data_IF_418855466045
#
_entry.id   IF_418855466045
#
_cell.length_a   1.000
_cell.length_b   1.000
_cell.length_c   1.000
_cell.angle_alpha   90.00
_cell.angle_beta   90.00
_cell.angle_gamma   90.00
#
_symmetry.space_group_name_H-M   'P 1'
#
loop_
_entity.id
_entity.type
_entity.pdbx_description
1 polymer ?
#
# COMPACT_ATOMS: atom_id res chain seq x y z
N UNK A 1 -18.52 49.10 -5.57
CA UNK A 1 -18.72 47.78 -4.69
C UNK A 1 -18.25 46.35 -5.41
N UNK A 2 -16.92 45.72 -5.20
CA UNK A 2 -16.91 44.55 -5.97
C UNK A 2 -17.06 43.44 -4.81
N UNK A 3 -17.71 42.47 -5.12
CA UNK A 3 -18.25 41.25 -3.91
C UNK A 3 -17.27 41.07 -3.75
N UNK A 4 -16.52 41.00 -2.42
CA UNK A 4 -15.71 40.45 -1.33
C UNK A 4 -15.49 38.67 -1.66
N UNK A 5 -15.30 38.34 -2.37
CA UNK A 5 -15.10 36.80 -2.20
C UNK A 5 -14.47 36.20 -1.01
N UNK A 6 -15.25 36.09 0.12
CA UNK A 6 -14.91 35.26 1.41
C UNK A 6 -14.55 33.87 1.28
N UNK A 7 -13.08 34.11 1.51
CA UNK A 7 -12.16 33.23 1.07
C UNK A 7 -12.70 31.48 2.18
N UNK A 8 -13.03 30.72 1.56
CA UNK A 8 -13.44 29.18 2.25
C UNK A 8 -12.25 29.02 3.00
N UNK A 9 -12.61 28.63 4.18
CA UNK A 9 -11.96 28.58 5.72
C UNK A 9 -10.99 27.08 4.88
N UNK A 10 -9.62 27.12 5.00
CA UNK A 10 -8.77 26.34 4.82
C UNK A 10 -9.18 25.24 5.15
N UNK A 11 -9.33 24.04 4.16
CA UNK A 11 -9.57 22.69 4.79
C UNK A 11 -8.69 21.70 5.60
N UNK A 12 -9.62 21.78 6.91
CA UNK A 12 -8.74 20.75 7.89
C UNK A 12 -8.29 19.45 7.40
N UNK A 13 -7.24 19.27 7.53
CA UNK A 13 -5.82 18.31 7.86
C UNK A 13 -5.64 17.70 9.11
N UNK A 14 -6.04 16.19 8.81
CA UNK A 14 -5.50 15.30 9.88
C UNK A 14 -4.10 14.00 9.29
N UNK A 15 -2.97 14.92 9.85
CA UNK A 15 -1.82 13.40 9.46
C UNK A 15 -1.57 12.57 10.58
N UNK A 16 -1.89 11.34 10.43
CA UNK A 16 -1.37 10.33 11.46
C UNK A 16 -0.40 9.64 10.53
N UNK A 17 0.50 9.59 12.15
CA UNK A 17 1.88 8.70 11.53
C UNK A 17 2.57 7.92 12.41
N UNK A 18 3.44 6.96 12.51
CA UNK A 18 3.94 6.30 13.56
C UNK A 18 4.10 6.92 14.95
N UNK A 19 4.56 7.96 15.14
CA UNK A 19 5.02 8.99 16.59
C UNK A 19 3.25 9.50 17.09
N UNK A 20 2.86 9.85 16.58
CA UNK A 20 1.11 10.71 16.91
C UNK A 20 0.48 11.48 15.69
N UNK A 21 -0.35 12.01 15.60
CA UNK A 21 -1.07 12.62 15.05
C UNK A 21 -0.78 14.44 14.81
N UNK A 22 -0.03 15.13 13.97
CA UNK A 22 -0.99 16.52 13.49
C UNK A 22 -2.20 16.51 12.70
N UNK A 23 -2.24 18.02 13.40
CA UNK A 23 -3.75 18.53 12.75
C UNK A 23 -3.34 19.80 12.14
N UNK A 24 -3.42 20.50 11.45
CA UNK A 24 -3.33 21.59 10.84
C UNK A 24 -4.38 21.68 9.10
N UNK A 25 -3.72 22.39 8.23
CA UNK A 25 -4.63 22.87 7.24
C UNK A 25 -4.21 22.85 6.52
N UNK A 26 -5.09 22.54 4.86
CA UNK A 26 -4.17 22.43 3.69
C UNK A 26 -4.01 23.79 3.43
N UNK A 27 -2.66 24.50 3.01
CA UNK A 27 -1.83 25.44 3.02
C UNK A 27 -0.72 25.67 4.32
N UNK A 28 -0.81 24.44 5.28
CA UNK A 28 -0.22 25.18 6.38
C UNK A 28 1.47 24.61 5.97
N UNK A 29 2.50 25.61 6.12
CA UNK A 29 3.85 25.06 5.94
C UNK A 29 4.50 24.49 7.24
N UNK A 30 4.73 22.69 6.36
CA UNK A 30 5.16 21.82 7.28
C UNK A 30 6.42 21.50 7.18
N UNK A 31 7.20 20.91 8.32
CA UNK A 31 8.59 20.10 8.49
C UNK A 31 8.10 18.81 8.50
N UNK A 32 8.57 17.74 7.79
CA UNK A 32 8.34 16.59 7.48
C UNK A 32 9.36 15.81 7.78
N UNK A 33 10.01 14.53 8.83
CA UNK A 33 10.62 13.83 8.73
C UNK A 33 10.28 12.38 8.01
N UNK A 34 10.86 11.94 6.78
CA UNK A 34 10.51 10.83 6.55
C UNK A 34 11.01 9.52 6.41
N UNK A 35 10.79 8.22 6.14
CA UNK A 35 12.06 7.26 5.25
C UNK A 35 11.31 7.10 4.15
N UNK A 36 12.54 7.81 3.18
CA UNK A 36 12.57 7.51 1.38
C UNK A 36 14.08 6.55 0.94
N UNK A 37 13.38 5.22 0.56
CA UNK A 37 14.52 4.10 -0.46
C UNK A 37 15.51 4.42 1.23
N UNK A 38 14.60 3.62 2.43
CA UNK A 38 15.61 3.55 3.75
C UNK A 38 16.57 4.06 4.30
N UNK A 39 16.35 5.51 3.95
CA UNK A 39 17.40 6.78 4.40
C UNK A 39 16.33 7.57 4.86
N UNK A 40 16.76 8.13 5.91
CA UNK A 40 15.68 8.94 6.76
C UNK A 40 15.90 10.52 5.79
N UNK A 41 14.83 11.39 5.91
CA UNK A 41 15.06 12.45 4.97
C UNK A 41 14.10 13.53 5.75
N UNK A 42 14.62 14.74 5.93
CA UNK A 42 13.81 16.07 6.41
C UNK A 42 13.49 16.97 5.04
N UNK A 43 12.25 17.45 4.83
CA UNK A 43 11.65 18.53 4.26
C UNK A 43 10.89 19.51 4.65
N UNK A 44 10.75 20.61 4.39
CA UNK A 44 10.09 21.55 4.23
C UNK A 44 9.04 22.00 3.57
N UNK A 45 8.03 22.09 3.23
CA UNK A 45 7.07 22.38 2.57
C UNK A 45 5.57 22.93 2.62
N UNK A 46 4.85 23.47 1.61
CA UNK A 46 3.44 23.88 2.40
C UNK A 46 2.74 22.87 1.82
N UNK A 47 1.37 22.02 2.63
CA UNK A 47 0.76 21.02 2.30
C UNK A 47 0.12 21.07 1.43
N UNK A 48 0.02 21.03 0.37
CA UNK A 48 -0.78 21.11 -0.83
C UNK A 48 -1.79 19.77 -0.88
N UNK A 49 -1.67 18.97 -0.58
CA UNK A 49 -2.83 17.47 -0.56
C UNK A 49 -2.40 16.63 0.53
N UNK A 50 -3.77 15.55 1.24
CA UNK A 50 -3.74 14.74 1.56
C UNK A 50 -4.58 13.80 1.67
N UNK A 51 -4.14 12.31 1.34
CA UNK A 51 -5.41 11.09 1.39
C UNK A 51 -5.19 10.41 2.23
N UNK A 52 -6.10 9.00 2.67
CA UNK A 52 -5.57 7.99 3.35
C UNK A 52 -4.13 7.59 3.28
N UNK A 53 -3.28 7.99 2.35
CA UNK A 53 -2.26 6.96 1.95
C UNK A 53 -0.71 7.77 1.87
N UNK A 54 -1.01 9.08 1.15
CA UNK A 54 -0.27 9.91 1.48
C UNK A 54 -0.49 11.43 1.59
N UNK A 55 0.73 12.21 1.54
CA UNK A 55 0.00 13.82 1.65
C UNK A 55 1.09 14.48 0.67
N UNK A 56 1.01 15.34 -0.33
CA UNK A 56 2.17 16.16 -1.32
C UNK A 56 2.46 17.25 -0.69
N UNK A 57 3.97 17.62 -0.92
CA UNK A 57 4.26 18.98 -0.07
C UNK A 57 4.92 19.80 -1.52
N UNK A 58 4.20 20.84 -1.13
CA UNK A 58 5.03 21.77 -2.23
C UNK A 58 5.85 22.34 -1.79
N UNK A 59 6.77 22.18 -2.39
CA UNK A 59 8.80 22.58 -1.95
C UNK A 59 9.34 23.66 -2.91
N UNK A 60 10.53 24.23 -2.21
CA UNK A 60 11.09 24.38 -3.35
C UNK A 60 12.90 23.73 -3.30
N UNK A 61 13.15 23.10 -4.51
CA UNK A 61 14.53 22.66 -4.28
C UNK A 61 15.74 23.13 -5.17
N UNK A 62 16.37 23.59 -5.03
CA UNK A 62 17.27 24.70 -6.15
C UNK A 62 16.78 25.52 -6.77
N UNK A 63 15.74 26.39 -5.97
CA UNK A 63 15.20 27.32 -6.34
C UNK A 63 13.83 27.09 -7.52
N UNK A 64 13.94 25.71 -8.00
CA UNK A 64 12.45 25.23 -8.35
C UNK A 64 11.58 24.80 -7.90
N UNK A 65 10.13 25.11 -7.97
CA UNK A 65 8.95 24.72 -7.03
C UNK A 65 8.81 22.41 -7.58
N UNK A 66 8.98 21.78 -6.58
CA UNK A 66 8.15 20.95 -6.84
C UNK A 66 7.47 20.15 -6.17
N UNK A 67 6.37 19.46 -6.36
CA UNK A 67 5.71 18.74 -5.82
C UNK A 67 6.45 17.37 -5.44
N UNK A 68 6.54 17.47 -4.27
CA UNK A 68 6.84 15.52 -3.31
C UNK A 68 5.65 14.90 -2.62
N UNK A 69 5.52 13.58 -3.02
CA UNK A 69 4.53 13.03 -2.09
C UNK A 69 5.21 12.15 -1.30
N UNK A 70 4.78 11.81 -0.09
CA UNK A 70 5.15 11.59 0.96
C UNK A 70 4.10 10.58 1.41
N UNK A 71 4.62 8.73 1.51
CA UNK A 71 3.56 8.08 2.23
C UNK A 71 3.58 8.00 3.80
N UNK A 72 2.25 8.35 4.28
CA UNK A 72 1.91 8.41 5.71
C UNK A 72 2.83 7.30 6.59
N UNK A 73 3.10 5.96 6.36
CA UNK A 73 3.52 5.15 6.49
C UNK A 73 5.04 5.60 7.01
N UNK A 74 5.72 6.16 6.10
CA UNK A 74 6.99 6.47 6.22
C UNK A 74 6.94 7.69 7.11
N UNK A 75 6.24 8.34 6.95
CA UNK A 75 5.91 9.58 8.11
C UNK A 75 6.68 9.58 9.62
N UNK A 76 8.01 10.11 10.50
CA UNK A 76 8.56 9.62 11.59
C UNK A 76 8.19 11.01 12.27
N UNK A 77 7.71 11.72 11.94
CA UNK A 77 7.65 13.20 12.62
C UNK A 77 7.00 14.33 11.25
N UNK A 78 5.91 14.85 11.90
CA UNK A 78 5.47 16.40 11.11
C UNK A 78 5.79 17.59 12.03
N UNK A 79 5.74 18.59 12.12
CA UNK A 79 6.12 20.47 12.58
C UNK A 79 5.60 21.23 12.10
N UNK A 80 4.87 21.82 12.36
CA UNK A 80 4.76 23.44 11.83
C UNK A 80 5.75 24.32 11.41
N UNK A 81 6.17 24.57 10.63
CA UNK A 81 7.58 24.98 10.16
C UNK A 81 7.12 26.70 10.66
N UNK A 82 8.37 27.05 11.28
CA UNK A 82 7.76 28.87 11.56
C UNK A 82 8.55 29.58 9.99
N UNK A 83 7.23 30.27 10.01
CA UNK A 83 6.92 31.43 9.08
C UNK A 83 5.39 31.13 8.47
N UNK A 84 4.21 30.18 9.04
CA UNK A 84 3.06 30.60 9.04
C UNK A 84 1.90 31.27 10.48
N UNK A 85 1.14 32.04 10.04
CA UNK A 85 0.64 32.43 10.79
C UNK A 85 -0.24 31.73 12.49
N UNK A 86 0.22 31.50 13.30
CA UNK A 86 -0.37 30.58 13.99
C UNK A 86 -1.70 30.89 14.82
N UNK A 87 -3.00 30.18 14.06
CA UNK A 87 -3.68 30.69 14.43
C UNK A 87 -4.17 29.66 16.41
N UNK A 88 -4.08 30.42 17.10
CA UNK A 88 -4.21 30.33 18.75
C UNK A 88 -5.15 29.64 18.78
N UNK A 89 -4.64 28.21 19.88
CA UNK A 89 -5.66 27.71 21.15
C UNK A 89 -4.21 26.66 21.40
N UNK A 90 -3.51 26.96 22.53
CA UNK A 90 -2.87 26.01 23.37
C UNK A 90 -4.24 24.95 23.91
N UNK A 91 -3.37 23.89 24.99
CA UNK A 91 -2.46 23.70 25.80
C UNK A 91 -1.87 21.96 26.17
N UNK A 92 -0.89 21.73 26.80
CA UNK A 92 -0.58 20.34 27.04
C UNK A 92 -1.09 20.43 28.53
N UNK A 93 -1.38 19.29 28.93
CA UNK A 93 -0.72 18.98 29.92
C UNK A 93 -1.18 17.19 30.48
N UNK A 94 0.49 16.99 31.04
CA UNK A 94 0.14 15.18 31.92
C UNK A 94 -1.28 14.81 32.63
N UNK A 95 -1.37 13.56 32.80
CA UNK A 95 -2.08 12.59 33.61
C UNK A 95 -1.73 13.25 35.36
N UNK A 96 -2.62 12.76 36.08
CA UNK A 96 -2.66 11.70 36.65
C UNK A 96 -3.99 10.93 37.18
N UNK A 97 -3.92 9.65 36.94
CA UNK A 97 -5.19 8.88 38.03
C UNK A 97 -6.22 8.78 38.75
N UNK A 98 -7.49 8.03 38.62
CA UNK A 98 -8.28 7.76 39.20
C UNK A 98 -10.08 7.71 39.20
N UNK A 99 -9.79 6.07 39.14
CA UNK A 99 -11.05 5.64 39.82
C UNK A 99 -12.83 5.55 39.42
N UNK A 100 -13.50 4.53 39.03
CA UNK A 100 -14.79 4.03 39.39
C UNK A 100 -16.07 4.78 38.17
N UNK A 101 -15.93 3.46 37.53
CA UNK A 101 -17.78 3.35 37.10
C UNK A 101 -18.86 4.30 37.43
N UNK A 102 -20.24 4.31 37.22
CA UNK A 102 -21.35 3.27 36.84
C UNK A 102 -21.60 3.63 35.47
N UNK A 103 -22.18 2.45 35.03
CA UNK A 103 -23.90 2.14 34.54
C UNK A 103 -24.59 2.78 33.42
N UNK A 104 -25.21 1.96 32.74
CA UNK A 104 -25.64 2.36 31.07
C UNK A 104 -26.97 2.77 31.21
N UNK A 105 -27.89 3.01 30.51
CA UNK A 105 -28.85 2.19 30.16
C UNK A 105 -29.08 1.93 28.52
N UNK A 106 -30.07 1.45 28.03
CA UNK A 106 -30.75 0.64 26.78
C UNK A 106 -31.34 1.30 26.45
N UNK A 107 -31.74 1.01 24.90
CA UNK A 107 -32.80 1.31 24.37
C UNK A 107 -32.37 0.94 22.21
N UNK A 108 -32.64 -0.47 21.99
CA UNK A 108 -33.74 -1.10 21.49
C UNK A 108 -33.81 -0.61 19.91
N UNK A 109 -33.35 -1.41 19.47
CA UNK A 109 -33.84 -1.90 18.02
C UNK A 109 -35.96 -2.12 17.77
N UNK A 110 -35.88 -1.68 16.49
CA UNK A 110 -36.51 -2.32 16.18
C UNK A 110 -36.42 -3.37 14.54
N UNK A 111 -36.80 -4.70 14.62
CA UNK A 111 -36.70 -5.55 13.38
C UNK A 111 -37.71 -5.29 12.43
N UNK A 112 -37.50 -5.48 11.04
CA UNK A 112 -38.52 -5.22 10.13
C UNK A 112 -37.62 -6.39 9.16
N UNK A 113 -38.26 -7.66 8.52
CA UNK A 113 -38.28 -8.32 7.72
C UNK A 113 -38.60 -8.01 6.68
N UNK A 114 -37.61 -8.40 5.26
CA UNK A 114 -38.02 -8.99 3.67
C UNK A 114 -37.31 -9.94 3.52
N UNK A 115 -38.26 -10.80 2.95
CA UNK A 115 -38.09 -12.22 2.14
C UNK A 115 -37.52 -11.55 1.03
N UNK A 116 -36.66 -12.59 0.07
CA UNK A 116 -36.38 -12.79 -1.06
C UNK A 116 -35.86 -14.04 -1.24
N UNK A 117 -35.49 -14.94 -2.72
CA UNK A 117 -35.57 -16.43 -2.31
C UNK A 117 -34.40 -17.41 -2.99
N UNK A 118 -34.12 -18.00 -2.03
CA UNK A 118 -33.18 -18.96 -2.22
C UNK A 118 -32.58 -19.55 -3.58
N UNK A 119 -31.77 -19.34 -4.30
CA UNK A 119 -31.21 -20.52 -5.43
C UNK A 119 -30.01 -21.03 -4.51
N UNK A 120 -30.69 -22.62 -4.94
CA UNK A 120 -29.60 -23.23 -4.37
C UNK A 120 -27.70 -23.75 -4.68
N UNK A 121 -27.22 -23.62 -3.90
CA UNK A 121 -25.21 -23.24 -4.38
C UNK A 121 -25.12 -25.19 -3.99
N UNK A 122 -25.23 -25.69 -4.73
CA UNK A 122 -24.46 -27.12 -4.28
C UNK A 122 -23.59 -26.84 -3.35
N UNK A 123 -23.36 -27.41 -2.13
CA UNK A 123 -22.19 -26.84 -0.83
C UNK A 123 -20.48 -27.67 -1.50
N UNK A 124 -19.67 -27.08 -1.09
CA UNK A 124 -18.52 -27.77 -0.79
C UNK A 124 -18.29 -28.99 -1.00
N UNK A 125 -17.39 -29.23 -2.14
CA UNK A 125 -16.94 -30.55 -2.02
C UNK A 125 -15.76 -30.21 -1.35
N UNK A 126 -15.88 -31.44 -0.20
CA UNK A 126 -14.97 -31.17 1.29
C UNK A 126 -13.37 -31.33 0.54
N UNK A 127 -12.98 -29.86 0.75
CA UNK A 127 -11.28 -30.38 0.84
C UNK A 127 -11.09 -30.92 2.54
N UNK A 128 -10.09 -31.97 2.28
CA UNK A 128 -10.29 -32.72 3.37
C UNK A 128 -9.27 -31.83 4.49
N UNK A 129 -10.02 -32.04 5.87
CA UNK A 129 -9.62 -31.06 7.17
C UNK A 129 -8.33 -31.76 7.56
N UNK A 130 -7.28 -30.96 7.60
CA UNK A 130 -6.56 -31.25 8.91
C UNK A 130 -5.41 -29.94 8.78
N UNK A 131 -6.56 -28.70 9.14
CA UNK A 131 -5.55 -27.65 9.29
C UNK A 131 -5.65 -27.55 11.15
N UNK A 132 -4.33 -28.23 11.09
CA UNK A 132 -3.75 -28.51 12.45
C UNK A 132 -2.56 -26.52 12.72
N UNK A 133 -3.01 -25.85 13.59
CA UNK A 133 -2.31 -24.92 13.30
C UNK A 133 -0.37 -24.76 13.28
N UNK A 134 -0.60 -23.74 12.05
CA UNK A 134 0.34 -23.29 11.24
C UNK A 134 1.54 -23.07 11.84
N UNK A 135 2.54 -23.82 12.63
CA UNK A 135 4.25 -23.48 13.21
C UNK A 135 4.97 -24.79 12.84
N UNK A 136 5.81 -24.18 11.90
CA UNK A 136 7.07 -25.51 12.18
C UNK A 136 7.31 -26.44 11.19
N UNK A 137 8.32 -26.96 10.75
CA UNK A 137 8.43 -27.79 9.25
C UNK A 137 7.66 -28.98 8.94
N UNK A 138 7.59 -29.42 8.22
CA UNK A 138 7.32 -30.69 7.73
C UNK A 138 8.24 -30.84 6.56
N UNK A 139 9.03 -32.01 6.63
CA UNK A 139 9.38 -32.38 5.87
C UNK A 139 9.70 -34.35 5.61
N UNK A 140 8.20 -33.83 4.45
CA UNK A 140 7.62 -35.17 3.98
C UNK A 140 7.65 -35.28 2.30
N UNK A 141 8.67 -34.78 1.66
CA UNK A 141 8.00 -34.69 -0.04
C UNK A 141 7.00 -34.55 -0.15
N UNK A 142 5.83 -33.86 0.16
CA UNK A 142 4.67 -33.17 -0.19
C UNK A 142 5.13 -31.93 -0.80
N UNK A 143 4.59 -31.56 -1.53
CA UNK A 143 4.40 -30.39 -2.19
C UNK A 143 3.54 -29.00 -1.33
N UNK A 144 4.24 -27.82 -0.91
CA UNK A 144 3.29 -27.25 -0.01
C UNK A 144 2.93 -25.87 -0.92
N UNK A 145 1.86 -25.71 -0.17
CA UNK A 145 1.11 -24.50 -1.10
C UNK A 145 1.82 -23.43 -0.17
N UNK A 146 2.20 -22.00 -0.58
CA UNK A 146 2.58 -21.07 0.27
C UNK A 146 1.61 -19.64 -0.36
N UNK A 147 0.76 -19.24 0.31
CA UNK A 147 0.15 -17.94 -0.19
C UNK A 147 1.24 -16.85 0.48
N UNK A 148 1.33 -16.06 -0.83
CA UNK A 148 1.88 -14.73 -0.30
C UNK A 148 0.85 -13.37 -1.13
N UNK A 149 0.77 -12.60 0.45
CA UNK A 149 -0.04 -11.56 0.42
C UNK A 149 0.66 -10.62 -0.06
N UNK A 150 0.22 -10.15 -1.57
CA UNK A 150 0.68 -8.57 -2.23
C UNK A 150 0.31 -7.46 -2.03
N UNK A 151 -0.02 -6.93 -0.77
CA UNK A 151 -1.12 -5.50 -1.12
C UNK A 151 -0.64 -4.59 -1.12
N UNK A 152 -1.07 -3.30 -1.64
CA UNK A 152 -0.68 -2.07 -1.66
C UNK A 152 0.10 -1.71 -3.12
N UNK A 153 0.83 -0.32 -2.71
CA UNK A 153 1.89 -0.32 -3.70
C UNK A 153 3.29 -1.00 -3.60
N UNK A 154 3.67 -0.58 -5.54
CA UNK A 154 5.15 -1.32 -5.56
C UNK A 154 5.70 -0.34 -5.33
N UNK A 155 6.92 -0.99 -4.21
CA UNK A 155 7.92 0.06 -3.43
C UNK A 155 7.42 -0.05 -2.04
N UNK A 156 6.06 -0.04 -1.62
CA UNK A 156 5.67 0.40 -0.08
C UNK A 156 5.20 -1.60 0.09
N UNK A 157 4.03 -1.85 -0.14
CA UNK A 157 3.52 -2.96 0.27
C UNK A 157 3.69 -4.05 -0.10
N UNK A 158 3.98 -3.81 -1.97
CA UNK A 158 4.62 -5.30 -2.27
C UNK A 158 5.98 -4.59 -3.00
N UNK A 159 6.78 -5.68 -2.19
CA UNK A 159 8.14 -5.82 -2.59
C UNK A 159 8.93 -6.91 -2.61
N UNK A 160 10.09 -6.66 -3.01
CA UNK A 160 11.02 -7.65 -3.58
C UNK A 160 11.57 -8.94 -2.14
N UNK A 161 11.56 -8.06 -1.49
CA UNK A 161 12.03 -8.34 -0.22
C UNK A 161 11.25 -9.83 0.67
N UNK A 162 9.62 -9.26 0.27
CA UNK A 162 8.91 -10.29 0.63
C UNK A 162 8.77 -12.30 -0.33
N UNK A 163 9.20 -11.52 -1.41
CA UNK A 163 9.18 -12.49 -2.91
C UNK A 163 11.03 -13.71 -1.88
N UNK A 164 11.97 -12.66 -1.64
CA UNK A 164 13.21 -13.29 -1.11
C UNK A 164 13.03 -14.66 0.10
N UNK A 165 12.33 -13.41 1.10
CA UNK A 165 12.13 -14.39 1.86
C UNK A 165 11.22 -15.60 1.65
N UNK A 166 9.93 -15.31 1.23
CA UNK A 166 9.37 -16.43 0.71
C UNK A 166 9.98 -17.50 0.12
N UNK A 167 11.05 -17.03 -0.70
CA UNK A 167 12.03 -18.21 -1.59
C UNK A 167 12.68 -18.84 -0.38
N UNK A 168 13.63 -18.56 0.52
CA UNK A 168 14.24 -19.12 1.42
C UNK A 168 12.87 -20.07 2.46
N UNK A 169 12.26 -19.86 2.41
CA UNK A 169 11.24 -20.92 3.40
C UNK A 169 10.32 -21.89 2.15
N UNK A 170 10.33 -22.09 1.13
CA UNK A 170 9.84 -22.95 0.32
C UNK A 170 11.51 -23.46 0.03
N UNK A 171 12.48 -23.09 -0.28
CA UNK A 171 13.67 -23.96 -0.77
C UNK A 171 14.34 -24.65 0.53
N UNK A 172 13.53 -24.82 1.76
CA UNK A 172 13.53 -24.90 3.39
C UNK A 172 13.36 -26.83 2.80
N UNK A 173 11.75 -27.16 2.08
CA UNK A 173 11.13 -28.02 1.37
C UNK A 173 11.33 -28.47 0.34
N UNK A 174 12.76 -27.49 -0.48
CA UNK A 174 12.93 -28.76 -2.00
C UNK A 174 12.22 -28.04 -3.04
N UNK A 175 12.78 -28.23 -3.97
CA UNK A 175 11.96 -27.53 -5.19
C UNK A 175 10.19 -28.37 -5.93
N UNK A 176 9.75 -27.51 -6.50
CA UNK A 176 8.19 -28.23 -6.68
C UNK A 176 7.12 -27.94 -6.07
N UNK A 177 7.81 -27.05 -5.02
CA UNK A 177 6.57 -25.75 -4.12
C UNK A 177 6.18 -25.16 -4.68
N UNK A 178 4.51 -24.26 -4.64
CA UNK A 178 3.72 -23.89 -5.15
C UNK A 178 3.37 -22.61 -4.56
N UNK A 179 3.58 -21.51 -5.27
CA UNK A 179 3.30 -19.73 -4.32
C UNK A 179 2.50 -19.23 -4.84
N UNK A 180 0.93 -19.16 -4.34
CA UNK A 180 0.11 -18.27 -5.25
C UNK A 180 0.17 -16.82 -4.75
N UNK A 181 1.11 -16.20 -5.38
CA UNK A 181 0.98 -14.59 -5.36
C UNK A 181 -0.34 -14.24 -5.05
N UNK A 182 -1.08 -13.89 -3.99
CA UNK A 182 -2.67 -13.24 -3.83
C UNK A 182 -2.11 -11.20 -3.97
N UNK A 183 -2.08 -10.87 -5.30
CA UNK A 183 -2.51 -9.93 -5.69
C UNK A 183 -3.29 -8.75 -5.51
N UNK A 184 -3.07 -7.88 -4.79
CA UNK A 184 -4.06 -6.30 -4.73
C UNK A 184 -3.30 -5.32 -4.52
N UNK A 185 -3.00 -5.09 -5.96
CA UNK A 185 -2.02 -3.45 -5.77
C UNK A 185 -2.27 -2.46 -7.24
N UNK A 186 -2.26 -1.51 -7.28
CA UNK A 186 -2.68 -0.20 -7.70
C UNK A 186 -0.90 -0.12 -8.95
N UNK A 187 -0.29 -0.23 -8.64
CA UNK A 187 1.19 -0.35 -9.38
C UNK A 187 2.39 0.34 -8.28
N UNK A 188 3.23 1.13 -8.93
CA UNK A 188 3.94 2.15 -8.38
C UNK A 188 5.43 1.91 -8.63
N UNK A 189 6.67 2.27 -7.70
CA UNK A 189 7.87 2.15 -8.10
C UNK A 189 8.33 0.90 -9.11
N UNK A 190 9.02 1.55 -10.57
CA UNK A 190 9.55 0.49 -11.52
C UNK A 190 10.83 0.32 -10.94
N UNK A 191 11.21 0.89 -10.04
CA UNK A 191 12.92 0.48 -9.47
C UNK A 191 12.67 -1.09 -8.84
N UNK A 192 11.13 -0.83 -7.87
CA UNK A 192 11.13 -1.99 -7.02
C UNK A 192 10.54 -2.86 -8.09
N UNK A 193 9.54 -2.82 -9.13
CA UNK A 193 9.36 -3.86 -9.63
C UNK A 193 10.12 -4.86 -10.46
N UNK A 194 11.62 -3.86 -11.45
CA UNK A 194 12.59 -4.74 -11.69
C UNK A 194 13.21 -5.58 -10.64
N UNK A 195 13.25 -5.21 -9.33
CA UNK A 195 14.20 -6.32 -8.04
C UNK A 195 13.47 -7.33 -7.96
N UNK A 196 11.58 -7.04 -7.92
CA UNK A 196 10.81 -8.12 -8.06
C UNK A 196 10.49 -9.00 -9.34
N UNK A 197 10.86 -9.09 -10.08
CA UNK A 197 10.90 -9.83 -11.51
C UNK A 197 12.36 -10.35 -10.87
N UNK A 198 13.57 -9.89 -10.97
CA UNK A 198 14.71 -10.52 -10.66
C UNK A 198 15.13 -11.69 -9.37
N UNK A 199 13.98 -11.44 -8.55
CA UNK A 199 13.37 -12.29 -7.72
C UNK A 199 12.50 -13.73 -8.59
N UNK A 200 11.35 -13.04 -8.83
CA UNK A 200 10.49 -14.28 -9.39
C UNK A 200 11.44 -14.86 -10.43
N UNK A 201 11.92 -14.40 -11.50
CA UNK A 201 12.54 -15.45 -12.29
C UNK A 201 13.12 -16.03 -11.73
N UNK A 202 14.00 -16.01 -10.73
CA UNK A 202 14.82 -16.51 -10.19
C UNK A 202 14.26 -17.79 -9.48
N UNK A 203 13.10 -17.53 -8.84
CA UNK A 203 11.99 -18.06 -7.69
C UNK A 203 11.06 -19.19 -8.87
N UNK A 204 10.56 -18.98 -10.19
CA UNK A 204 10.31 -19.99 -11.54
C UNK A 204 10.94 -20.84 -11.91
N UNK A 205 12.48 -21.04 -11.57
CA UNK A 205 13.15 -22.15 -11.48
C UNK A 205 13.41 -23.19 -11.22
N UNK A 206 12.65 -23.04 -9.42
CA UNK A 206 12.82 -24.08 -8.42
C UNK A 206 11.03 -24.06 -8.24
N UNK A 207 10.45 -23.62 -8.36
CA UNK A 207 8.68 -23.41 -7.75
C UNK A 207 7.90 -22.98 -8.72
N UNK A 208 6.80 -23.53 -8.73
CA UNK A 208 5.34 -22.75 -9.77
C UNK A 208 5.12 -22.02 -8.80
N UNK A 209 4.89 -20.47 -9.82
CA UNK A 209 4.36 -19.66 -9.33
C UNK A 209 3.11 -19.57 -10.19
N UNK A 210 2.00 -18.98 -9.01
CA UNK A 210 0.84 -18.98 -9.38
C UNK A 210 0.29 -17.30 -9.19
N UNK A 211 -0.49 -16.59 -10.15
CA UNK A 211 -0.94 -15.22 -9.34
C UNK A 211 -2.29 -15.08 -9.52
N UNK A 212 -2.51 -15.02 -8.36
CA UNK A 212 -3.84 -14.78 -7.88
C UNK A 212 -4.56 -13.15 -7.82
N UNK A 213 -5.23 -12.62 -8.67
CA UNK A 213 -5.51 -11.38 -9.06
C UNK A 213 -7.21 -10.77 -8.22
N UNK A 214 -6.72 -9.31 -7.30
CA UNK A 214 -8.02 -8.77 -7.21
C UNK A 214 -7.66 -7.95 -7.77
N UNK A 215 -6.51 -6.92 -7.81
CA UNK A 215 -6.09 -5.87 -8.53
C UNK A 215 -4.27 -5.63 -8.83
N UNK A 216 -4.37 -6.17 -9.93
CA UNK A 216 -2.93 -6.16 -10.56
C UNK A 216 -2.82 -4.97 -12.04
N UNK A 217 -2.31 -3.52 -11.45
CA UNK A 217 -1.81 -2.54 -12.35
C UNK A 217 -0.65 -1.85 -12.29
N UNK A 218 -0.31 -1.50 -13.96
CA UNK A 218 1.10 -0.91 -13.77
C UNK A 218 2.20 -1.37 -13.06
N UNK A 219 2.69 -1.53 -12.15
CA UNK A 219 4.07 -2.49 -11.68
C UNK A 219 3.18 -3.97 -10.89
N UNK A 220 2.43 -3.66 -10.66
CA UNK A 220 1.22 -4.88 -9.81
C UNK A 220 0.79 -5.82 -10.89
N UNK A 221 0.25 -5.21 -12.41
CA UNK A 221 0.50 -6.18 -13.02
C UNK A 221 1.85 -6.60 -13.94
N UNK A 222 2.79 -5.62 -14.31
CA UNK A 222 4.06 -6.31 -14.15
C UNK A 222 4.07 -7.81 -13.71
N UNK A 223 4.38 -7.50 -11.98
CA UNK A 223 4.53 -8.17 -11.45
C UNK A 223 3.82 -9.97 -11.45
N UNK A 224 2.94 -9.76 -12.19
CA UNK A 224 1.66 -10.90 -12.11
C UNK A 224 1.82 -11.48 -13.54
N UNK A 225 2.57 -10.94 -14.04
CA UNK A 225 3.11 -11.02 -15.59
C UNK A 225 4.40 -12.56 -15.45
N UNK A 226 5.13 -12.37 -14.57
CA UNK A 226 5.88 -13.70 -14.62
C UNK A 226 5.57 -14.93 -13.89
N UNK A 227 4.21 -15.03 -13.37
CA UNK A 227 3.95 -16.04 -13.31
C UNK A 227 3.68 -16.87 -14.00
N UNK A 228 3.33 -18.46 -13.59
CA UNK A 228 3.20 -19.61 -14.77
C UNK A 228 1.85 -19.92 -14.86
N UNK A 229 1.19 -19.15 -14.45
CA UNK A 229 -0.70 -19.18 -14.68
C UNK A 229 -1.00 -17.96 -14.08
N UNK A 230 -2.47 -17.16 -14.32
CA UNK A 230 -2.63 -16.31 -13.76
C UNK A 230 -4.30 -16.31 -13.54
N UNK A 231 -4.87 -16.38 -12.59
CA UNK A 231 -6.45 -16.65 -12.35
C UNK A 231 -6.85 -15.48 -11.49
N UNK A 232 -8.00 -14.51 -12.01
CA UNK A 232 -8.70 -13.78 -11.89
C UNK A 232 -9.77 -13.98 -10.68
N UNK A 233 -9.69 -13.36 -9.47
CA UNK A 233 -11.00 -12.95 -8.72
C UNK A 233 -12.45 -12.54 -9.76
N UNK A 234 -13.27 -12.83 -9.54
CA UNK A 234 -15.07 -12.26 -10.46
C UNK A 234 -14.85 -10.88 -10.99
N UNK A 235 -14.18 -10.18 -9.99
CA UNK A 235 -14.27 -8.61 -10.66
C UNK A 235 -12.37 -8.41 -10.33
N UNK A 236 -11.40 -9.07 -10.65
CA UNK A 236 -10.45 -9.13 -10.92
C UNK A 236 -9.57 -8.18 -12.36
N UNK A 237 -8.82 -7.54 -11.79
CA UNK A 237 -8.03 -6.36 -13.02
C UNK A 237 -6.63 -6.19 -13.14
N UNK A 238 -6.18 -6.76 -14.56
CA UNK A 238 -4.86 -6.64 -14.94
C UNK A 238 -4.68 -5.70 -16.03
N UNK A 239 -3.95 -4.96 -15.99
CA UNK A 239 -2.91 -3.75 -17.06
C UNK A 239 -2.15 -2.64 -16.71
N UNK A 240 -2.59 -1.85 -17.66
CA UNK A 240 -2.10 -0.41 -18.04
C UNK A 240 -0.53 -0.47 -16.97
N UNK A 241 0.40 -1.25 -18.00
CA UNK A 241 1.61 -1.28 -17.94
C UNK A 241 2.60 -0.19 -18.41
N UNK A 242 2.41 0.63 -17.99
CA UNK A 242 2.36 2.35 -18.79
C UNK A 242 3.78 2.83 -17.80
N UNK A 243 4.97 3.25 -17.92
CA UNK A 243 5.84 3.98 -17.70
C UNK A 243 5.54 5.38 -17.44
N UNK A 244 5.35 6.36 -16.45
CA UNK A 244 5.54 7.41 -16.20
C UNK A 244 6.46 8.17 -16.03
N UNK A 245 7.23 9.13 -16.13
CA UNK A 245 8.26 9.81 -15.10
C UNK A 245 7.41 11.37 -15.12
N UNK A 246 7.17 11.33 -13.63
CA UNK A 246 6.34 12.26 -12.91
C UNK A 246 5.25 12.35 -13.34
N UNK A 247 4.67 13.41 -14.68
CA UNK A 247 3.24 13.74 -15.18
C UNK A 247 2.96 13.05 -16.41
N UNK A 248 4.74 12.94 -16.90
CA UNK A 248 5.04 12.14 -18.92
C UNK A 248 5.13 10.59 -18.71
N UNK A 249 4.52 10.22 -20.07
CA UNK A 249 4.53 8.89 -20.20
C UNK A 249 5.52 8.73 -20.75
N UNK A 250 6.51 7.84 -20.61
CA UNK A 250 7.49 7.35 -21.17
C UNK A 250 7.68 7.51 -22.66
N UNK A 251 8.68 7.73 -23.34
CA UNK A 251 8.51 8.59 -24.86
C UNK A 251 9.96 7.97 -25.47
N UNK A 252 10.31 7.62 -26.48
CA UNK A 252 11.93 7.21 -27.01
C UNK A 252 12.74 6.42 -26.48
N UNK A 253 13.80 6.85 -25.67
CA UNK A 253 14.86 5.60 -25.64
C UNK A 253 14.20 5.42 -24.44
N UNK A 254 13.52 6.00 -23.33
CA UNK A 254 13.41 5.40 -21.94
C UNK A 254 11.74 4.35 -22.29
N UNK A 255 10.85 4.88 -23.45
CA UNK A 255 10.10 4.09 -23.73
C UNK A 255 10.64 2.72 -24.42
N UNK A 256 11.80 2.51 -24.88
CA UNK A 256 12.21 1.33 -26.02
C UNK A 256 12.94 0.79 -24.72
N UNK A 257 13.59 1.28 -23.89
CA UNK A 257 13.76 0.41 -22.35
C UNK A 257 12.97 -0.15 -21.84
N UNK A 258 12.20 0.55 -21.25
CA UNK A 258 10.87 -0.26 -21.08
C UNK A 258 10.17 -1.15 -21.65
N UNK A 259 10.13 -1.16 -23.22
CA UNK A 259 9.48 -2.56 -23.93
C UNK A 259 10.16 -3.22 -23.38
N UNK A 260 11.62 -3.19 -23.42
CA UNK A 260 12.46 -4.16 -23.67
C UNK A 260 12.19 -4.90 -22.22
N UNK A 261 12.57 -4.48 -20.67
CA UNK A 261 12.17 -4.99 -19.37
C UNK A 261 10.81 -5.97 -19.83
N UNK A 262 9.75 -5.10 -20.29
CA UNK A 262 8.14 -6.08 -20.45
C UNK A 262 8.05 -7.29 -21.48
N UNK A 263 8.93 -7.28 -22.36
CA UNK A 263 8.87 -8.34 -23.58
C UNK A 263 9.74 -9.50 -22.90
N UNK A 264 10.70 -9.47 -21.82
CA UNK A 264 11.72 -10.24 -21.27
C UNK A 264 10.78 -11.23 -20.33
N UNK A 265 9.40 -10.77 -19.96
CA UNK A 265 8.54 -11.85 -19.50
C UNK A 265 8.15 -13.59 -20.05
#
# INVERSE_FOLDING_TARGET
MEPSFAQAPPASAEIRFTGGVWRGAIGDRIEIAFKEMGRDQTLTGTLSKIDKFALTLDTTVNGKSVKKVIVLNDVRSVKAAEGGTPAAGASGSAVPSGGAAPSAPKSDEPSDSATTPSMDIDPLTELPDTAGPINGPRTDGKKVMFILPLPGTVGVGLRHEEMDRMEKEADKLGPGQIIVMAINSPGGAVSEAVKIRDSLVRIKKKHRLVAWIEEAISGGAYTALFADEIYFMDVGSLGAITMFSGSQSAQGAQLEAWLREVYEV
#
